data_IF_884545891845
#
_entry.id   IF_884545891845
#
_cell.length_a   1.000
_cell.length_b   1.000
_cell.length_c   1.000
_cell.angle_alpha   90.00
_cell.angle_beta   90.00
_cell.angle_gamma   90.00
#
_symmetry.space_group_name_H-M   'P 1'
#
loop_
_entity.id
_entity.type
_entity.pdbx_description
1 polymer ?
#
# COMPACT_ATOMS: atom_id res chain seq x y z
N UNK A 1 3.05 -20.23 44.71
CA UNK A 1 3.49 -19.43 43.67
C UNK A 1 3.18 -18.16 43.18
N UNK A 2 2.78 -17.18 43.89
CA UNK A 2 1.77 -15.81 43.48
C UNK A 2 2.24 -15.81 42.13
N UNK A 3 1.82 -15.30 41.22
CA UNK A 3 1.17 -14.47 39.98
C UNK A 3 1.95 -13.60 39.72
N UNK A 4 3.03 -13.09 39.44
CA UNK A 4 3.72 -12.55 39.06
C UNK A 4 3.44 -11.53 37.88
N UNK A 5 2.63 -11.84 37.07
CA UNK A 5 1.91 -11.07 36.23
C UNK A 5 1.41 -10.22 35.96
N UNK A 6 0.20 -10.33 37.00
CA UNK A 6 -1.17 -8.71 36.99
C UNK A 6 0.06 -7.92 37.35
N UNK A 7 1.07 -7.00 38.27
CA UNK A 7 1.45 -5.95 38.60
C UNK A 7 1.68 -4.97 36.92
N UNK A 8 2.41 -5.54 35.80
CA UNK A 8 2.76 -5.01 34.70
C UNK A 8 1.86 -3.79 33.93
N UNK A 9 0.30 -4.99 34.09
CA UNK A 9 -0.48 -3.98 33.46
C UNK A 9 -0.95 -2.72 33.60
N UNK A 10 -0.37 -2.22 34.98
CA UNK A 10 -0.79 -0.75 35.34
C UNK A 10 0.31 0.07 35.67
N UNK A 11 1.45 -0.37 35.44
CA UNK A 11 2.88 0.88 35.05
C UNK A 11 2.37 2.10 34.09
N UNK A 12 1.99 3.42 34.30
CA UNK A 12 1.99 3.96 33.21
C UNK A 12 3.40 4.20 31.77
N UNK A 13 3.13 4.16 31.43
CA UNK A 13 3.72 4.08 29.79
C UNK A 13 3.40 4.91 28.72
N UNK A 14 4.56 5.56 28.18
CA UNK A 14 4.24 6.53 26.87
C UNK A 14 5.47 6.13 25.68
N UNK A 15 5.22 6.13 24.57
CA UNK A 15 6.78 6.62 23.45
C UNK A 15 6.52 7.56 23.07
N UNK A 16 8.05 8.23 23.10
CA UNK A 16 8.71 9.60 22.68
C UNK A 16 9.44 8.62 21.88
N UNK A 17 9.22 9.52 20.46
CA UNK A 17 9.53 8.78 19.14
C UNK A 17 11.71 10.00 18.76
N UNK A 18 11.07 11.42 19.44
CA UNK A 18 12.67 12.17 19.49
C UNK A 18 12.73 12.91 20.53
N UNK A 19 14.12 13.31 20.96
CA UNK A 19 14.27 14.45 22.30
C UNK A 19 13.69 15.42 22.33
N UNK A 20 13.62 15.97 20.90
CA UNK A 20 12.48 17.11 20.73
C UNK A 20 11.25 17.34 20.83
N UNK A 21 10.55 15.96 20.63
CA UNK A 21 9.62 15.91 21.25
C UNK A 21 8.50 16.32 22.28
N UNK A 22 7.27 17.24 22.06
CA UNK A 22 6.55 17.78 23.47
C UNK A 22 5.80 17.33 23.80
N UNK A 23 5.09 16.07 22.96
CA UNK A 23 3.97 15.22 23.07
C UNK A 23 4.63 13.56 23.04
N UNK A 24 3.45 12.61 23.50
CA UNK A 24 4.36 11.36 23.78
C UNK A 24 3.00 10.79 23.42
N UNK A 25 2.86 9.75 22.92
CA UNK A 25 1.64 8.91 22.57
C UNK A 25 1.88 7.52 23.74
N UNK A 26 0.59 7.77 24.90
CA UNK A 26 0.06 6.58 25.66
C UNK A 26 -0.07 5.26 25.03
N UNK A 27 0.46 4.26 25.81
CA UNK A 27 0.24 2.80 24.96
C UNK A 27 -0.26 1.53 25.56
N UNK A 28 -0.64 2.25 27.51
CA UNK A 28 -1.67 1.26 28.07
C UNK A 28 -2.71 1.17 27.07
N UNK A 29 -3.26 -0.27 27.49
CA UNK A 29 -4.40 -1.11 27.04
C UNK A 29 -5.14 -0.07 28.10
N UNK A 30 -6.63 0.14 26.49
CA UNK A 30 -7.57 0.98 27.25
C UNK A 30 -7.25 2.93 27.40
N UNK A 31 -5.78 2.67 27.68
CA UNK A 31 -5.11 4.16 28.12
C UNK A 31 -5.38 3.93 29.39
N UNK A 32 -5.04 5.28 29.96
CA UNK A 32 -4.96 5.81 31.29
C UNK A 32 -5.60 7.08 31.50
N UNK A 33 -6.64 6.74 33.03
CA UNK A 33 -7.16 7.51 34.06
C UNK A 33 -6.31 8.75 34.27
N UNK A 34 -7.04 10.07 34.99
CA UNK A 34 -6.45 11.18 35.75
C UNK A 34 -5.76 10.45 36.48
N UNK A 35 -4.32 11.72 36.94
CA UNK A 35 -3.94 11.21 38.06
C UNK A 35 -2.62 9.95 38.16
N UNK A 36 -3.13 9.04 36.83
CA UNK A 36 -1.69 8.10 36.27
C UNK A 36 -0.53 9.32 36.45
N UNK A 37 0.60 8.40 37.14
CA UNK A 37 1.91 9.04 37.01
C UNK A 37 3.26 8.53 36.60
N UNK A 38 3.27 8.70 35.78
CA UNK A 38 4.82 8.18 34.61
C UNK A 38 6.46 8.05 35.58
N UNK A 39 6.86 7.24 35.34
CA UNK A 39 8.30 6.95 36.27
C UNK A 39 8.76 8.69 36.10
N UNK A 40 8.89 9.27 35.31
CA UNK A 40 9.72 10.64 35.45
C UNK A 40 8.48 11.82 35.75
N UNK A 41 7.59 11.34 36.68
CA UNK A 41 6.77 12.35 37.33
C UNK A 41 5.78 12.91 36.83
N UNK A 42 5.60 12.95 35.23
CA UNK A 42 4.61 13.48 34.90
C UNK A 42 3.07 12.90 35.22
N UNK A 43 2.26 13.64 35.72
CA UNK A 43 0.83 13.18 36.23
C UNK A 43 -0.21 13.67 35.34
N UNK A 44 -0.89 12.43 34.77
CA UNK A 44 -2.46 13.16 33.48
C UNK A 44 -2.93 14.11 34.80
N UNK A 45 -3.93 14.60 33.95
CA UNK A 45 -4.49 15.73 33.97
C UNK A 45 -6.06 15.29 33.81
N UNK A 46 -6.21 14.34 33.06
CA UNK A 46 -7.22 14.28 32.16
C UNK A 46 -7.27 12.14 31.70
N UNK A 47 -8.12 11.57 31.33
CA UNK A 47 -8.22 10.38 31.08
C UNK A 47 -7.42 10.44 29.87
N UNK A 48 -6.64 9.73 29.63
CA UNK A 48 -6.23 9.53 28.26
C UNK A 48 -6.12 8.21 27.76
N UNK A 49 -6.84 8.52 25.99
CA UNK A 49 -7.05 7.16 25.57
C UNK A 49 -5.93 6.49 25.14
N UNK A 50 -5.83 4.96 24.61
CA UNK A 50 -4.33 4.50 24.41
C UNK A 50 -4.12 4.81 23.01
N UNK A 51 -2.97 4.96 22.31
CA UNK A 51 -2.62 5.85 21.25
C UNK A 51 -2.68 7.04 21.16
N UNK A 52 -3.18 8.12 22.27
CA UNK A 52 -3.39 9.03 22.14
C UNK A 52 -2.12 9.59 22.58
N UNK A 53 -2.64 11.51 22.23
CA UNK A 53 -1.20 12.08 22.82
C UNK A 53 -1.40 12.91 24.15
N UNK A 54 -0.30 12.94 24.87
CA UNK A 54 -0.04 13.57 26.06
C UNK A 54 0.88 14.47 26.34
N UNK A 55 0.72 15.50 26.29
CA UNK A 55 1.75 17.08 26.64
C UNK A 55 2.46 16.76 27.67
N UNK A 56 4.03 16.23 27.00
CA UNK A 56 5.87 16.41 27.99
C UNK A 56 5.78 17.57 28.92
N UNK A 57 5.31 18.25 28.69
CA UNK A 57 5.17 20.35 29.55
C UNK A 57 4.66 20.93 28.79
N UNK A 58 4.63 22.03 29.38
CA UNK A 58 3.67 23.71 28.75
C UNK A 58 3.20 23.67 27.67
N UNK A 59 3.09 23.82 26.51
CA UNK A 59 2.62 24.07 25.54
C UNK A 59 2.08 25.59 25.33
N UNK A 60 2.52 27.07 25.20
CA UNK A 60 1.60 28.13 24.76
C UNK A 60 0.74 28.06 23.70
N UNK A 61 -0.22 28.59 23.40
CA UNK A 61 -1.30 28.95 22.59
C UNK A 61 -0.47 29.51 21.32
N UNK A 62 -0.28 28.79 20.22
CA UNK A 62 0.35 29.19 19.09
C UNK A 62 1.53 28.51 19.24
N UNK A 63 1.97 28.04 20.19
CA UNK A 63 3.40 27.19 19.78
C UNK A 63 3.19 25.71 19.16
N UNK A 64 4.34 25.39 18.80
CA UNK A 64 4.16 24.33 18.09
C UNK A 64 4.16 22.68 18.89
N UNK A 65 2.97 21.96 18.21
CA UNK A 65 3.11 20.74 18.79
C UNK A 65 4.49 19.83 17.55
N UNK A 66 5.10 19.02 18.61
CA UNK A 66 6.06 18.29 17.80
C UNK A 66 5.61 16.40 18.26
N UNK A 67 6.00 16.25 17.05
CA UNK A 67 6.10 14.29 17.33
C UNK A 67 7.13 14.05 15.66
N UNK A 68 7.74 13.14 16.37
CA UNK A 68 9.17 12.62 15.29
C UNK A 68 10.03 14.13 14.94
N UNK A 69 9.96 15.01 15.82
CA UNK A 69 10.66 16.25 15.41
C UNK A 69 10.08 17.02 14.58
N UNK A 70 9.23 16.86 14.21
CA UNK A 70 8.42 17.29 13.11
C UNK A 70 6.90 18.10 13.86
N UNK A 71 6.73 19.31 13.55
CA UNK A 71 5.68 19.98 13.67
C UNK A 71 4.44 19.60 13.10
N UNK A 72 3.33 18.91 14.08
CA UNK A 72 2.67 18.41 13.95
C UNK A 72 1.18 19.04 13.80
N UNK A 73 1.56 20.50 14.16
CA UNK A 73 0.28 21.27 14.13
C UNK A 73 0.72 22.32 15.10
N UNK A 74 -0.26 24.01 15.73
CA UNK A 74 -0.14 24.45 16.91
C UNK A 74 -0.92 24.29 17.54
N UNK A 75 -0.60 24.80 19.30
CA UNK A 75 -1.72 24.84 20.41
C UNK A 75 -2.64 25.38 20.06
N UNK A 76 -4.13 25.35 19.99
CA UNK A 76 -5.33 26.40 19.82
C UNK A 76 -5.33 27.15 20.88
N UNK A 77 -5.16 26.75 22.14
CA UNK A 77 -5.29 27.12 23.28
C UNK A 77 -3.70 26.67 24.18
N UNK A 78 -3.66 27.03 25.26
CA UNK A 78 -2.64 26.50 26.26
C UNK A 78 -2.57 25.36 26.76
N UNK A 79 -1.46 24.33 26.51
CA UNK A 79 -2.19 22.99 27.18
C UNK A 79 -1.06 22.75 28.25
N UNK A 80 -1.38 21.94 29.48
CA UNK A 80 -0.62 21.90 30.16
C UNK A 80 0.05 20.58 29.94
N UNK A 81 1.71 20.70 30.57
CA UNK A 81 1.88 19.13 30.64
C UNK A 81 0.92 18.19 31.54
N UNK A 82 0.96 16.61 31.15
CA UNK A 82 -0.15 15.81 31.30
C UNK A 82 -1.41 16.10 30.67
N UNK A 83 -1.27 16.91 30.07
CA UNK A 83 -3.14 17.19 29.17
C UNK A 83 -3.04 16.41 27.86
N UNK A 84 -3.78 15.79 27.99
CA UNK A 84 -4.61 14.99 26.41
C UNK A 84 -4.78 15.73 25.49
N UNK A 85 -3.42 15.67 24.43
CA UNK A 85 -3.80 16.52 23.01
C UNK A 85 -4.74 16.14 21.99
N UNK A 86 -5.45 16.31 21.92
CA UNK A 86 -6.49 16.12 21.26
C UNK A 86 -6.86 17.15 19.90
N UNK A 87 -8.08 16.71 19.35
CA UNK A 87 -8.63 17.59 18.22
C UNK A 87 -8.73 19.11 18.57
N UNK A 88 -9.61 18.96 19.74
CA UNK A 88 -9.98 20.30 20.06
C UNK A 88 -8.44 21.55 20.61
N UNK A 89 -7.65 20.69 21.21
CA UNK A 89 -6.37 21.64 20.91
C UNK A 89 -5.20 21.83 20.18
N UNK A 90 -5.64 21.26 19.04
CA UNK A 90 -4.59 21.11 18.26
C UNK A 90 -5.05 22.29 16.87
N UNK A 91 -4.65 23.09 16.44
CA UNK A 91 -4.86 23.80 15.19
C UNK A 91 -3.84 23.13 14.11
N UNK A 92 -4.56 22.15 12.88
CA UNK A 92 -3.73 21.88 11.62
C UNK A 92 -3.31 22.85 11.18
N UNK A 93 -2.03 22.66 10.45
CA UNK A 93 -1.26 23.43 9.41
C UNK A 93 -2.30 23.53 8.15
N UNK A 94 -2.20 24.74 8.19
CA UNK A 94 -3.21 24.92 6.52
C UNK A 94 -2.18 24.09 5.81
N UNK A 95 -2.60 23.28 4.53
CA UNK A 95 -1.62 22.65 3.33
C UNK A 95 -1.37 23.78 2.70
N UNK A 96 0.36 23.96 2.59
CA UNK A 96 0.69 24.39 1.49
C UNK A 96 0.82 24.60 0.47
N UNK A 97 0.44 25.87 -0.30
CA UNK A 97 -0.06 26.01 -1.62
C UNK A 97 1.16 25.53 -2.65
N UNK A 98 0.74 24.37 -3.81
CA UNK A 98 1.50 23.97 -4.53
C UNK A 98 2.65 24.35 -4.94
N UNK A 99 2.42 25.67 -5.43
CA UNK A 99 3.22 26.59 -6.04
C UNK A 99 4.66 27.32 -4.92
N UNK A 100 4.12 26.98 -4.15
CA UNK A 100 4.95 27.63 -2.59
C UNK A 100 5.84 27.09 -2.01
N UNK A 101 5.84 25.47 -1.96
CA UNK A 101 6.78 24.27 -1.77
C UNK A 101 8.06 24.84 -1.98
N UNK A 102 8.76 24.57 -0.32
CA UNK A 102 10.74 24.73 -0.39
C UNK A 102 10.77 23.22 -1.08
N UNK A 103 11.38 23.09 -2.51
CA UNK A 103 11.56 22.45 -3.08
C UNK A 103 13.42 21.97 -2.45
N UNK A 104 13.49 20.53 -2.12
CA UNK A 104 14.79 19.43 -2.39
C UNK A 104 15.64 20.43 -1.39
N UNK A 105 15.48 21.19 -0.49
CA UNK A 105 15.59 21.81 1.15
C UNK A 105 16.16 20.90 2.14
N UNK A 106 15.86 19.53 2.41
CA UNK A 106 16.47 18.72 3.28
C UNK A 106 17.05 17.22 2.91
N UNK A 107 17.64 17.39 1.81
CA UNK A 107 17.89 16.03 0.81
C UNK A 107 18.87 15.73 2.13
N UNK A 108 18.94 14.13 1.98
CA UNK A 108 19.07 12.56 3.37
C UNK A 108 20.89 13.07 2.93
N UNK A 109 21.55 13.12 3.70
CA UNK A 109 22.86 12.92 3.64
C UNK A 109 22.81 11.08 3.18
N UNK A 110 23.57 10.77 1.94
CA UNK A 110 23.78 9.52 1.48
C UNK A 110 24.74 8.62 2.22
N UNK A 111 23.72 7.90 2.47
CA UNK A 111 23.71 6.16 3.29
C UNK A 111 24.49 5.17 2.51
N UNK A 112 25.32 4.71 3.66
CA UNK A 112 26.55 3.32 2.34
C UNK A 112 25.36 2.46 2.48
N UNK A 113 25.70 1.97 0.93
CA UNK A 113 25.35 0.78 0.31
C UNK A 113 25.21 -0.10 1.23
N UNK A 114 24.27 -1.27 1.10
CA UNK A 114 23.93 -2.81 1.31
C UNK A 114 24.55 -3.54 0.13
N UNK A 115 25.79 -4.32 0.21
CA UNK A 115 26.05 -4.83 -1.19
C UNK A 115 25.98 -6.39 -0.48
N UNK A 116 25.67 -7.38 -1.38
CA UNK A 116 25.60 -8.77 -1.04
C UNK A 116 24.73 -9.29 -0.57
N UNK A 117 23.62 -8.83 -0.46
CA UNK A 117 21.72 -9.04 -0.40
C UNK A 117 21.28 -9.88 -1.48
N UNK A 118 20.63 -10.77 -1.10
CA UNK A 118 20.09 -11.74 -2.33
C UNK A 118 18.97 -11.87 -1.90
N UNK A 119 17.73 -13.10 -2.97
CA UNK A 119 16.83 -13.47 -2.64
C UNK A 119 16.79 -14.77 -4.07
N UNK A 120 16.00 -15.55 -3.32
CA UNK A 120 15.20 -16.34 -3.92
C UNK A 120 14.16 -15.83 -4.98
N UNK A 121 14.64 -15.57 -5.95
CA UNK A 121 13.22 -14.91 -7.35
C UNK A 121 13.17 -15.13 -8.54
N UNK A 122 12.31 -15.42 -9.36
CA UNK A 122 11.62 -16.10 -11.03
C UNK A 122 11.81 -15.31 -11.73
N UNK A 123 12.89 -15.05 -11.99
CA UNK A 123 13.76 -14.26 -13.38
C UNK A 123 12.92 -14.05 -14.14
N UNK A 124 12.03 -12.88 -15.15
CA UNK A 124 11.31 -13.31 -16.53
C UNK A 124 12.36 -12.75 -17.73
N UNK A 125 11.91 -12.73 -19.10
CA UNK A 125 12.64 -12.59 -20.13
C UNK A 125 13.16 -11.05 -20.11
N UNK A 126 12.19 -10.41 -19.84
CA UNK A 126 12.82 -8.60 -19.62
C UNK A 126 13.60 -8.52 -18.32
N UNK A 127 14.25 -9.30 -17.95
CA UNK A 127 14.73 -8.88 -16.45
C UNK A 127 14.17 -8.38 -15.38
N UNK A 128 13.30 -8.46 -15.32
CA UNK A 128 12.38 -8.30 -14.40
C UNK A 128 12.33 -9.54 -13.13
N UNK A 129 12.07 -9.60 -11.91
CA UNK A 129 11.92 -10.53 -11.09
C UNK A 129 10.99 -10.93 -10.23
N UNK A 130 9.96 -11.95 -9.96
CA UNK A 130 9.10 -12.27 -9.13
C UNK A 130 9.51 -12.77 -8.48
N UNK A 131 9.09 -12.80 -6.65
CA UNK A 131 8.89 -13.14 -5.55
C UNK A 131 7.95 -14.46 -5.49
N UNK A 132 7.11 -14.41 -6.60
CA UNK A 132 5.92 -15.93 -6.60
C UNK A 132 6.20 -15.70 -7.83
N UNK A 133 5.55 -17.38 -8.06
CA UNK A 133 4.99 -17.86 -9.61
C UNK A 133 3.60 -18.16 -9.68
N UNK A 134 3.02 -17.59 -10.12
CA UNK A 134 1.53 -17.27 -9.68
C UNK A 134 0.59 -17.19 -11.46
N UNK A 135 -0.47 -17.77 -11.80
CA UNK A 135 -1.02 -17.78 -12.62
C UNK A 135 -2.35 -16.44 -12.53
N UNK A 136 -2.24 -15.89 -13.18
CA UNK A 136 -2.91 -14.42 -13.38
C UNK A 136 -3.93 -15.02 -14.43
N UNK A 137 -5.41 -14.62 -14.40
CA UNK A 137 -6.59 -14.52 -14.22
C UNK A 137 -7.46 -13.41 -14.31
N UNK A 138 -7.69 -12.48 -15.66
CA UNK A 138 -8.20 -11.42 -15.20
C UNK A 138 -9.50 -11.26 -16.32
N UNK A 139 -10.29 -10.48 -15.72
CA UNK A 139 -11.72 -10.22 -16.76
C UNK A 139 -11.69 -9.16 -17.44
N UNK A 140 -12.45 -9.18 -18.60
CA UNK A 140 -12.49 -8.05 -19.39
C UNK A 140 -13.69 -7.11 -18.95
N UNK A 141 -14.45 -7.55 -18.08
CA UNK A 141 -16.02 -6.80 -17.57
C UNK A 141 -16.45 -7.60 -16.27
N UNK A 142 -17.20 -7.06 -15.54
CA UNK A 142 -17.59 -7.14 -14.16
C UNK A 142 -18.61 -8.70 -14.46
N UNK A 143 -19.30 -8.26 -15.55
CA UNK A 143 -20.17 -9.84 -15.94
C UNK A 143 -19.83 -11.18 -15.40
N UNK A 144 -18.27 -11.23 -15.90
CA UNK A 144 -18.12 -12.26 -15.61
C UNK A 144 -16.87 -12.69 -14.35
N UNK A 145 -17.31 -11.63 -13.35
CA UNK A 145 -16.52 -11.88 -12.45
C UNK A 145 -17.06 -13.61 -11.67
N UNK A 146 -18.35 -13.56 -11.35
CA UNK A 146 -19.04 -15.02 -10.68
C UNK A 146 -18.66 -16.26 -11.53
N UNK A 147 -18.69 -16.18 -12.87
CA UNK A 147 -18.09 -17.72 -14.05
C UNK A 147 -16.26 -17.22 -13.34
N UNK A 148 -15.62 -16.27 -13.15
CA UNK A 148 -14.22 -16.63 -12.85
C UNK A 148 -14.11 -17.09 -11.37
N UNK A 149 -15.08 -16.58 -10.44
CA UNK A 149 -14.25 -17.01 -9.19
C UNK A 149 -14.49 -18.81 -9.37
N UNK A 150 -15.90 -18.65 -9.92
CA UNK A 150 -16.43 -20.10 -10.01
C UNK A 150 -14.97 -21.07 -10.66
N UNK A 151 -14.75 -20.67 -11.58
CA UNK A 151 -13.35 -21.58 -12.35
C UNK A 151 -12.27 -21.56 -11.42
N UNK A 152 -11.92 -20.49 -10.55
CA UNK A 152 -10.64 -20.42 -9.73
C UNK A 152 -10.47 -21.69 -8.64
N UNK A 153 -12.14 -21.44 -8.31
CA UNK A 153 -12.39 -22.74 -7.06
C UNK A 153 -11.72 -23.83 -7.36
N UNK A 154 -12.40 -24.81 -8.56
CA UNK A 154 -11.81 -25.50 -9.73
C UNK A 154 -10.39 -25.81 -10.08
N UNK A 155 -9.77 -24.29 -10.44
CA UNK A 155 -8.24 -24.57 -10.52
C UNK A 155 -7.62 -25.01 -9.92
N UNK A 156 -7.99 -24.32 -8.57
CA UNK A 156 -7.17 -24.38 -6.76
C UNK A 156 -7.18 -25.73 -6.66
N UNK A 157 -8.60 -26.06 -6.91
CA UNK A 157 -9.02 -27.11 -6.07
C UNK A 157 -8.07 -28.84 -7.45
N UNK A 158 -8.37 -28.42 -8.37
CA UNK A 158 -8.37 -30.12 -9.75
C UNK A 158 -7.12 -29.90 -9.98
N UNK A 159 -6.34 -28.24 -10.37
CA UNK A 159 -5.44 -28.45 -11.45
C UNK A 159 -3.72 -28.50 -10.78
N UNK A 160 -4.09 -26.73 -9.88
CA UNK A 160 -3.23 -26.37 -9.18
C UNK A 160 -2.10 -27.16 -8.17
N UNK A 161 -2.53 -28.51 -7.36
CA UNK A 161 -1.92 -29.13 -6.56
C UNK A 161 -1.21 -30.14 -7.81
N UNK A 162 -1.31 -30.45 -9.09
CA UNK A 162 -0.68 -30.99 -10.00
C UNK A 162 0.99 -30.15 -10.17
N UNK A 163 0.76 -28.91 -10.05
CA UNK A 163 2.03 -28.01 -10.31
C UNK A 163 2.57 -27.38 -9.17
N UNK A 164 3.80 -28.05 -8.42
CA UNK A 164 4.16 -27.85 -7.73
C UNK A 164 5.10 -26.53 -7.09
N UNK A 165 5.76 -26.31 -8.46
CA UNK A 165 6.49 -24.76 -8.67
C UNK A 165 5.73 -23.64 -8.52
N UNK A 166 4.54 -23.64 -8.73
CA UNK A 166 3.14 -22.47 -9.43
C UNK A 166 2.65 -22.66 -7.42
N UNK A 167 2.97 -20.74 -7.40
CA UNK A 167 2.46 -20.81 -5.61
C UNK A 167 1.01 -20.25 -5.47
N UNK A 168 0.07 -19.99 -6.39
CA UNK A 168 -0.92 -20.37 -6.53
C UNK A 168 -1.77 -19.26 -7.82
N UNK A 169 -3.12 -19.93 -7.88
CA UNK A 169 -4.07 -19.05 -9.18
C UNK A 169 -4.54 -17.88 -8.83
N UNK A 170 -4.43 -16.65 -9.25
CA UNK A 170 -5.59 -15.34 -8.33
C UNK A 170 -6.41 -14.45 -9.76
N UNK A 171 -7.73 -14.34 -9.62
CA UNK A 171 -8.26 -13.68 -10.28
C UNK A 171 -8.16 -11.99 -9.73
N UNK A 172 -7.63 -11.34 -11.29
CA UNK A 172 -7.67 -10.21 -11.38
C UNK A 172 -8.92 -9.02 -11.55
N UNK A 173 -10.19 -9.47 -10.75
CA UNK A 173 -11.37 -8.83 -11.33
C UNK A 173 -11.65 -7.42 -10.91
N UNK A 174 -12.49 -6.54 -11.72
CA UNK A 174 -12.79 -5.22 -11.86
C UNK A 174 -13.99 -4.75 -12.21
N UNK A 175 -14.41 -3.97 -12.16
CA UNK A 175 -16.20 -3.04 -12.16
C UNK A 175 -16.18 -2.42 -13.37
N UNK A 176 -15.06 -2.44 -14.50
CA UNK A 176 -15.01 -1.86 -15.80
C UNK A 176 -15.79 -2.57 -16.37
N UNK A 177 -15.34 -2.65 -18.15
CA UNK A 177 -15.41 -2.60 -18.98
C UNK A 177 -17.23 -2.74 -19.88
N UNK A 178 -18.09 -2.67 -18.96
CA UNK A 178 -19.46 -2.75 -19.84
C UNK A 178 -20.16 -1.26 -19.89
N UNK A 179 -20.16 -0.58 -20.58
CA UNK A 179 -21.03 0.68 -20.91
C UNK A 179 -20.25 1.56 -20.55
N UNK A 180 -18.97 1.34 -20.46
CA UNK A 180 -17.92 2.49 -20.34
C UNK A 180 -17.15 3.15 -21.43
N UNK A 181 -17.16 4.45 -21.57
CA UNK A 181 -16.75 5.10 -22.85
C UNK A 181 -14.88 5.02 -22.66
N UNK A 182 -14.69 3.75 -23.01
CA UNK A 182 -13.29 3.63 -23.45
C UNK A 182 -12.95 4.56 -23.69
N UNK A 183 -13.05 5.36 -24.85
CA UNK A 183 -12.16 6.68 -25.49
C UNK A 183 -12.19 7.84 -24.67
N UNK A 184 -13.20 7.94 -23.41
CA UNK A 184 -13.04 8.91 -22.49
C UNK A 184 -12.07 9.36 -21.67
N UNK A 185 -11.50 10.73 -21.89
CA UNK A 185 -10.26 11.22 -21.22
C UNK A 185 -9.74 10.44 -19.98
N UNK A 186 -10.76 10.12 -19.09
CA UNK A 186 -10.26 9.54 -17.60
C UNK A 186 -10.93 8.25 -17.81
N UNK A 187 -11.10 7.32 -18.93
CA UNK A 187 -10.84 5.96 -19.06
C UNK A 187 -9.60 5.56 -19.30
N UNK A 188 -8.38 5.99 -19.70
CA UNK A 188 -6.88 5.51 -19.64
C UNK A 188 -6.25 4.86 -18.46
N UNK A 189 -6.91 5.86 -17.27
CA UNK A 189 -6.50 5.05 -15.63
C UNK A 189 -6.83 3.90 -15.45
N UNK A 190 -7.69 3.86 -15.26
CA UNK A 190 -8.04 1.89 -15.23
C UNK A 190 -7.83 1.52 -16.07
N UNK A 191 -8.06 1.58 -17.62
CA UNK A 191 -7.38 0.74 -18.76
C UNK A 191 -6.22 0.35 -18.57
N UNK A 192 -5.01 1.81 -18.37
CA UNK A 192 -3.49 1.46 -18.33
C UNK A 192 -3.52 0.85 -17.22
N UNK A 193 -4.06 1.09 -15.76
CA UNK A 193 -3.93 0.01 -14.70
C UNK A 193 -4.00 -1.26 -14.74
N UNK A 194 -4.78 -1.49 -15.48
CA UNK A 194 -5.38 -3.37 -15.71
C UNK A 194 -4.22 -3.80 -16.48
N UNK A 195 -4.01 -3.06 -17.45
CA UNK A 195 -2.84 -3.36 -18.23
C UNK A 195 -1.71 -3.17 -17.31
N UNK A 196 -1.06 -2.61 -16.79
CA UNK A 196 0.19 -2.60 -15.93
C UNK A 196 0.04 -3.81 -14.91
N UNK A 197 -0.84 -3.99 -14.51
CA UNK A 197 -0.84 -4.76 -13.60
C UNK A 197 -1.01 -6.56 -14.04
N UNK A 198 -1.05 -6.75 -15.42
CA UNK A 198 -1.29 -8.50 -16.01
C UNK A 198 0.82 -8.04 -16.60
N UNK A 199 1.06 -7.17 -16.16
CA UNK A 199 2.67 -7.33 -16.16
C UNK A 199 3.32 -7.44 -14.74
N UNK A 200 2.98 -7.90 -14.00
CA UNK A 200 3.69 -7.91 -12.40
C UNK A 200 4.41 -9.21 -12.89
N UNK A 201 5.86 -8.98 -12.59
CA UNK A 201 6.47 -9.93 -12.41
C UNK A 201 5.94 -11.30 -11.71
N UNK A 202 5.47 -11.13 -10.85
CA UNK A 202 4.82 -12.65 -10.27
C UNK A 202 4.28 -13.46 -11.37
N UNK A 203 3.87 -13.09 -12.67
CA UNK A 203 2.92 -13.94 -13.17
C UNK A 203 3.76 -14.32 -14.25
N UNK A 204 4.58 -14.03 -15.04
CA UNK A 204 5.86 -14.61 -15.34
C UNK A 204 5.80 -14.52 -16.98
N UNK A 205 4.76 -13.45 -17.55
CA UNK A 205 3.84 -13.26 -18.70
C UNK A 205 3.06 -14.31 -19.19
N UNK A 206 2.30 -14.76 -18.15
CA UNK A 206 1.19 -15.92 -18.59
C UNK A 206 0.04 -15.09 -17.92
N UNK A 207 -0.78 -14.75 -18.50
CA UNK A 207 -2.13 -13.83 -18.07
C UNK A 207 -2.84 -14.45 -18.82
N UNK A 208 -3.64 -14.79 -18.04
CA UNK A 208 -5.53 -14.89 -19.28
C UNK A 208 -5.99 -14.20 -18.56
N UNK A 209 -7.02 -14.16 -19.80
CA UNK A 209 -8.32 -13.00 -19.97
C UNK A 209 -9.84 -13.75 -19.83
N UNK A 210 -10.55 -13.63 -18.98
CA UNK A 210 -12.03 -14.41 -19.39
C UNK A 210 -12.82 -12.45 -19.73
N UNK A 211 -13.25 -13.11 -20.87
CA UNK A 211 -14.23 -11.93 -21.46
C UNK A 211 -15.98 -12.75 -21.96
N UNK A 212 -16.78 -11.79 -21.96
CA UNK A 212 -18.43 -11.83 -21.92
C UNK A 212 -18.48 -12.17 -23.69
N UNK A 213 -18.22 -10.88 -24.34
CA UNK A 213 -18.26 -11.08 -25.89
C UNK A 213 -18.81 -9.42 -26.71
N UNK A 214 -19.60 -8.88 -25.04
CA UNK A 214 -19.91 -7.78 -25.53
C UNK A 214 -19.64 -6.71 -25.20
N UNK A 215 -18.66 -6.73 -24.41
CA UNK A 215 -17.96 -5.51 -23.84
C UNK A 215 -17.15 -4.65 -24.65
N UNK A 216 -17.13 -3.51 -24.64
CA UNK A 216 -16.60 -2.21 -25.04
C UNK A 216 -14.83 -2.31 -24.94
N UNK A 217 -14.78 -2.92 -23.51
CA UNK A 217 -12.79 -3.03 -23.26
C UNK A 217 -13.09 -4.67 -24.01
N UNK A 218 -12.46 -4.98 -25.07
CA UNK A 218 -12.23 -6.16 -25.82
C UNK A 218 -10.41 -6.63 -24.75
N UNK A 219 -10.70 -7.79 -24.54
CA UNK A 219 -9.56 -9.08 -23.59
C UNK A 219 -8.24 -8.09 -24.27
N UNK A 220 -7.99 -8.72 -25.26
CA UNK A 220 -6.95 -8.39 -25.99
C UNK A 220 -5.72 -7.08 -25.54
N UNK A 221 -6.72 -5.81 -25.12
CA UNK A 221 -6.42 -4.95 -24.61
C UNK A 221 -5.55 -4.81 -23.47
N UNK A 222 -6.08 -6.47 -22.45
CA UNK A 222 -5.75 -6.11 -20.86
C UNK A 222 -4.59 -6.66 -21.39
N UNK A 223 -4.23 -7.45 -21.87
CA UNK A 223 -2.60 -8.63 -22.38
C UNK A 223 -1.95 -7.65 -22.75
N UNK A 224 -0.17 -8.46 -22.27
CA UNK A 224 0.93 -7.92 -22.32
C UNK A 224 1.31 -7.69 -23.82
N UNK A 225 0.98 -8.98 -24.36
CA UNK A 225 1.46 -8.86 -25.91
C UNK A 225 0.11 -8.80 -26.80
N UNK A 226 -1.29 -8.72 -26.59
CA UNK A 226 -2.37 -8.89 -27.42
C UNK A 226 -2.45 -10.51 -27.72
N UNK A 227 -2.11 -11.60 -27.26
CA UNK A 227 -2.04 -12.55 -27.45
C UNK A 227 -4.06 -13.38 -27.59
N UNK A 228 -3.81 -13.53 -28.54
CA UNK A 228 -5.86 -13.73 -28.57
C UNK A 228 -6.20 -15.20 -28.16
N UNK A 229 -4.85 -15.97 -27.99
CA UNK A 229 -5.04 -17.55 -27.21
C UNK A 229 -4.87 -17.78 -25.98
N UNK A 230 -5.18 -16.25 -25.40
CA UNK A 230 -4.60 -16.24 -23.93
C UNK A 230 -6.05 -15.72 -23.54
N UNK A 231 -7.45 -15.83 -24.60
CA UNK A 231 -9.23 -15.35 -24.11
C UNK A 231 -9.76 -16.32 -24.15
N UNK A 232 -10.39 -16.54 -23.13
CA UNK A 232 -12.02 -17.30 -22.86
C UNK A 232 -13.01 -16.19 -23.24
N UNK A 233 -13.88 -16.66 -24.30
CA UNK A 233 -15.27 -15.43 -24.15
C UNK A 233 -16.08 -16.13 -23.83
N UNK A 234 -17.25 -15.88 -23.20
CA UNK A 234 -18.13 -16.74 -22.71
C UNK A 234 -19.54 -16.57 -23.97
N UNK A 235 -19.68 -15.79 -24.57
CA UNK A 235 -20.41 -15.76 -25.89
C UNK A 235 -20.11 -16.13 -27.11
N UNK A 236 -18.66 -17.18 -27.17
CA UNK A 236 -18.49 -17.89 -28.40
C UNK A 236 -19.74 -18.78 -28.81
N UNK A 237 -19.84 -19.38 -29.91
CA UNK A 237 -20.76 -20.29 -30.59
C UNK A 237 -20.37 -21.62 -30.23
N UNK A 238 -19.16 -21.44 -30.26
CA UNK A 238 -18.49 -23.09 -30.21
C UNK A 238 -18.86 -23.69 -28.73
N UNK A 239 -19.34 -22.59 -27.24
CA UNK A 239 -19.39 -23.11 -26.55
C UNK A 239 -21.28 -23.45 -26.22
N UNK A 240 -21.23 -24.86 -25.97
CA UNK A 240 -22.63 -25.19 -25.59
C UNK A 240 -22.88 -25.20 -23.77
N UNK A 241 -23.41 -24.37 -23.70
CA UNK A 241 -23.78 -24.04 -21.83
C UNK A 241 -22.36 -23.83 -21.09
N UNK A 242 -22.89 -23.88 -19.90
CA UNK A 242 -21.96 -22.85 -18.81
C UNK A 242 -20.56 -24.09 -18.54
N UNK A 243 -21.10 -25.45 -18.46
CA UNK A 243 -20.40 -26.40 -18.56
C UNK A 243 -18.89 -26.41 -19.58
N UNK A 244 -19.34 -25.88 -21.00
CA UNK A 244 -17.89 -26.00 -21.88
C UNK A 244 -17.33 -24.72 -21.99
N UNK A 245 -18.02 -23.09 -20.76
CA UNK A 245 -17.47 -22.21 -20.87
C UNK A 245 -16.51 -22.67 -20.15
N UNK A 246 -16.73 -23.27 -18.41
CA UNK A 246 -15.77 -23.35 -17.50
C UNK A 246 -14.69 -24.74 -18.09
N UNK A 247 -14.69 -25.55 -18.87
CA UNK A 247 -13.83 -26.63 -19.13
C UNK A 247 -12.92 -26.00 -19.78
N UNK A 248 -13.25 -24.92 -20.85
CA UNK A 248 -12.37 -24.10 -21.86
C UNK A 248 -11.72 -23.20 -20.61
N UNK A 249 -11.77 -22.58 -19.60
CA UNK A 249 -11.14 -22.17 -18.89
C UNK A 249 -10.39 -23.04 -18.60
N UNK A 250 -10.68 -24.11 -17.69
CA UNK A 250 -10.03 -24.68 -16.96
C UNK A 250 -8.79 -25.56 -18.37
N UNK A 251 -9.06 -26.28 -19.28
CA UNK A 251 -7.77 -26.03 -20.16
C UNK A 251 -6.53 -25.17 -20.23
N UNK A 252 -7.12 -24.00 -20.56
CA UNK A 252 -6.17 -22.77 -20.90
C UNK A 252 -5.71 -22.63 -19.83
N UNK A 253 -6.38 -22.71 -18.46
CA UNK A 253 -5.39 -22.44 -17.26
C UNK A 253 -4.53 -23.57 -17.21
N UNK A 254 -4.83 -25.08 -17.25
CA UNK A 254 -4.13 -26.05 -17.34
C UNK A 254 -3.02 -26.02 -18.19
N UNK A 255 -2.65 -25.49 -19.42
CA UNK A 255 -1.87 -25.23 -20.46
C UNK A 255 -0.72 -24.10 -19.81
N UNK A 256 -1.32 -23.09 -19.26
CA UNK A 256 -0.57 -21.81 -18.46
C UNK A 256 0.09 -22.41 -17.77
N UNK A 257 -0.12 -23.48 -16.75
CA UNK A 257 0.19 -23.84 -15.49
C UNK A 257 1.51 -24.72 -15.81
N UNK A 258 1.44 -25.18 -16.81
CA UNK A 258 2.07 -26.25 -17.37
C UNK A 258 3.18 -25.24 -18.05
N UNK A 259 3.55 -24.40 -18.26
CA UNK A 259 4.29 -23.52 -18.77
C UNK A 259 5.17 -22.53 -17.41
N UNK A 260 4.19 -22.05 -16.16
CA UNK A 260 4.70 -21.72 -15.04
C UNK A 260 5.42 -22.49 -14.18
N UNK A 261 5.04 -23.95 -14.40
CA UNK A 261 5.76 -25.18 -13.86
C UNK A 261 6.95 -25.30 -13.83
N UNK A 262 7.35 -25.11 -15.32
CA UNK A 262 8.79 -25.21 -15.58
C UNK A 262 9.72 -23.94 -15.04
N UNK A 263 9.39 -22.89 -14.44
CA UNK A 263 10.23 -22.11 -13.81
C UNK A 263 10.89 -22.29 -12.73
N UNK A 264 11.90 -22.01 -12.43
CA UNK A 264 12.92 -22.38 -11.26
C UNK A 264 12.95 -21.09 -10.49
N UNK A 265 13.39 -20.86 -8.99
CA UNK A 265 14.07 -19.72 -8.76
C UNK A 265 15.70 -19.82 -8.93
N UNK A 266 16.04 -19.03 -8.58
CA UNK A 266 17.43 -18.35 -9.16
C UNK A 266 17.57 -17.50 -7.89
N UNK A 267 19.19 -17.53 -7.72
CA UNK A 267 19.23 -16.43 -6.61
C UNK A 267 19.76 -14.93 -7.22
N UNK A 268 19.05 -14.19 -6.96
CA UNK A 268 18.58 -12.56 -7.43
C UNK A 268 19.49 -11.75 -6.28
N UNK A 269 20.12 -10.53 -7.01
CA UNK A 269 20.71 -9.60 -6.33
C UNK A 269 18.89 -8.81 -5.36
N UNK A 270 19.18 -8.24 -4.05
CA UNK A 270 17.88 -7.34 -3.81
C UNK A 270 17.75 -6.05 -4.03
N UNK A 271 18.66 -5.59 -5.41
CA UNK A 271 18.69 -4.77 -5.85
C UNK A 271 17.35 -4.48 -7.23
N UNK A 272 17.00 -6.26 -7.21
CA UNK A 272 15.77 -6.73 -8.38
C UNK A 272 14.62 -6.52 -7.95
N UNK A 273 14.50 -6.53 -6.44
CA UNK A 273 12.95 -6.40 -5.44
C UNK A 273 12.62 -4.59 -5.66
N UNK A 274 11.21 -4.84 -6.47
CA UNK A 274 9.79 -3.86 -6.33
C UNK A 274 9.08 -4.31 -4.86
N UNK A 275 8.84 -3.41 -4.04
CA UNK A 275 8.38 -3.07 -3.18
C UNK A 275 7.11 -2.26 -2.50
N UNK A 276 5.62 -2.43 -2.87
CA UNK A 276 4.92 -1.82 -2.78
C UNK A 276 4.29 -1.79 -1.26
N UNK A 277 4.54 -0.23 -0.39
CA UNK A 277 3.90 -0.50 0.72
C UNK A 277 2.04 0.41 0.63
N UNK A 278 1.91 -0.05 1.54
CA UNK A 278 0.37 0.51 1.47
C UNK A 278 -0.08 0.68 3.17
N UNK A 279 -0.92 1.16 3.78
CA UNK A 279 -1.68 1.53 4.71
C UNK A 279 -2.68 0.72 4.55
N UNK A 280 -2.77 -0.28 5.97
CA UNK A 280 -4.32 -0.93 5.86
C UNK A 280 -4.90 -0.77 6.91
N UNK A 281 -5.17 -0.11 7.36
CA UNK A 281 -6.27 0.37 8.45
C UNK A 281 -5.49 1.73 9.19
N UNK A 282 -6.26 3.00 9.79
CA UNK A 282 -6.04 3.72 10.54
C UNK A 282 -6.45 3.86 11.86
N UNK A 283 -5.35 2.99 12.65
CA UNK A 283 -5.25 2.87 13.96
C UNK A 283 -3.70 3.48 14.60
N UNK A 284 -4.24 4.20 15.70
CA UNK A 284 -3.42 5.33 16.97
C UNK A 284 -2.16 4.65 16.82
N UNK A 285 -1.65 3.28 16.91
CA UNK A 285 -0.63 2.35 17.26
C UNK A 285 0.05 2.14 15.91
N UNK A 286 -0.35 2.09 14.72
CA UNK A 286 0.35 1.99 13.40
C UNK A 286 1.99 3.27 13.46
N UNK A 287 0.88 4.36 13.81
CA UNK A 287 1.91 5.82 13.49
C UNK A 287 3.65 5.90 14.85
N UNK A 288 3.21 4.39 15.45
CA UNK A 288 4.08 4.48 16.47
C UNK A 288 5.27 3.09 16.03
N UNK A 289 4.28 2.01 15.51
CA UNK A 289 4.66 0.76 15.79
C UNK A 289 5.40 0.43 14.36
N UNK A 290 4.12 0.04 13.40
CA UNK A 290 4.35 -0.35 12.24
C UNK A 290 5.13 0.37 10.89
N UNK A 291 4.72 1.34 11.31
CA UNK A 291 5.21 2.85 10.02
C UNK A 291 6.13 3.12 10.32
N UNK A 292 6.76 3.22 11.03
CA UNK A 292 8.65 3.19 11.96
C UNK A 292 9.42 2.03 11.40
N UNK A 293 8.85 0.87 11.81
CA UNK A 293 9.50 -0.50 11.50
C UNK A 293 9.57 -0.54 9.54
N UNK A 294 8.37 -0.17 9.50
CA UNK A 294 8.00 -0.51 7.81
C UNK A 294 9.11 0.73 7.21
N UNK A 295 9.40 2.12 7.30
CA UNK A 295 10.15 2.86 7.25
C UNK A 295 11.81 2.63 7.47
N UNK A 296 12.01 1.81 8.40
CA UNK A 296 13.34 1.76 8.67
C UNK A 296 13.40 0.03 7.76
N UNK A 297 12.85 -0.62 7.25
CA UNK A 297 12.90 -1.51 6.32
C UNK A 297 13.02 -1.49 4.97
N UNK A 298 11.98 -0.17 4.44
CA UNK A 298 12.32 0.78 3.14
C UNK A 298 13.87 1.39 3.69
N UNK A 299 14.32 1.78 4.24
CA UNK A 299 15.89 2.41 4.35
C UNK A 299 16.86 1.39 3.80
N UNK A 300 16.62 0.20 4.50
CA UNK A 300 17.13 -0.82 4.30
C UNK A 300 17.38 -1.87 2.93
N UNK A 301 16.31 -1.53 2.57
CA UNK A 301 16.32 -2.19 0.75
C UNK A 301 16.56 -1.23 0.08
N UNK A 302 16.33 0.17 0.14
CA UNK A 302 16.92 1.00 -0.75
C UNK A 302 18.17 1.09 -0.94
N UNK A 303 18.72 1.07 0.18
CA UNK A 303 20.42 0.94 0.81
C UNK A 303 20.94 -0.17 -0.12
N UNK A 304 20.08 -1.51 -0.58
CA UNK A 304 20.33 -2.48 -0.76
C UNK A 304 20.46 -2.76 -2.73
N UNK A 305 19.88 -1.44 -2.98
CA UNK A 305 19.19 -0.88 -4.56
C UNK A 305 17.91 -1.29 -4.84
N UNK A 306 16.79 -1.94 -3.90
CA UNK A 306 15.45 -2.37 -4.28
C UNK A 306 15.06 -1.08 -4.49
N UNK A 307 13.92 -1.15 -5.41
CA UNK A 307 13.00 -0.33 -5.33
C UNK A 307 11.83 -0.18 -4.34
N UNK A 308 11.24 1.22 -4.32
CA UNK A 308 10.19 0.89 -2.31
C UNK A 308 9.22 2.14 -3.50
N UNK A 309 8.39 1.72 -3.47
CA UNK A 309 6.80 2.57 -3.60
C UNK A 309 6.03 2.45 -2.24
N UNK A 310 5.25 3.44 -2.44
CA UNK A 310 4.05 3.59 -1.96
C UNK A 310 2.90 4.39 -2.18
N UNK A 311 1.51 3.99 -2.18
CA UNK A 311 0.48 4.03 -3.04
C UNK A 311 0.06 5.20 -2.14
N UNK A 312 -1.44 5.76 -2.02
CA UNK A 312 -2.56 6.51 -1.41
C UNK A 312 -1.72 7.62 -0.89
N UNK A 313 -1.28 7.81 -2.21
CA UNK A 313 -0.38 9.36 -2.14
C UNK A 313 -1.61 10.81 -1.75
N UNK A 314 -2.78 10.74 -1.94
CA UNK A 314 -3.62 11.67 -1.54
C UNK A 314 -3.62 11.42 0.05
N UNK A 315 -2.98 10.80 0.95
CA UNK A 315 -2.97 10.50 2.47
C UNK A 315 -1.55 11.50 2.81
N UNK A 316 -1.14 11.82 1.99
CA UNK A 316 0.13 12.45 2.21
C UNK A 316 -0.40 14.02 1.91
N UNK A 317 -0.90 14.34 1.40
CA UNK A 317 -1.61 16.02 1.02
C UNK A 317 -1.05 17.10 1.90
N UNK A 318 -1.31 16.74 3.53
CA UNK A 318 -0.91 17.67 4.38
C UNK A 318 0.63 17.62 4.99
N UNK A 319 1.02 16.56 4.59
CA UNK A 319 2.65 16.30 4.57
C UNK A 319 3.70 16.17 3.74
N UNK A 320 2.88 16.79 2.69
CA UNK A 320 3.52 16.48 1.24
C UNK A 320 5.13 17.40 1.64
N UNK A 321 4.87 18.49 2.49
CA UNK A 321 6.34 19.27 2.42
C UNK A 321 7.46 18.61 3.13
N UNK A 322 6.95 17.06 3.72
CA UNK A 322 8.27 16.46 4.31
C UNK A 322 8.82 15.75 3.18
N UNK A 323 8.29 15.09 2.24
CA UNK A 323 8.50 14.55 1.11
C UNK A 323 9.40 15.23 0.04
N UNK A 324 8.82 16.38 -0.43
CA UNK A 324 9.21 17.26 -1.39
C UNK A 324 10.96 17.63 -0.99
N UNK A 325 11.07 18.53 0.03
CA UNK A 325 12.36 18.59 0.40
C UNK A 325 13.77 18.11 0.84
N UNK A 326 13.04 16.38 0.78
CA UNK A 326 14.04 15.29 1.08
C UNK A 326 14.04 14.65 -0.56
N UNK A 327 13.99 15.27 -1.94
CA UNK A 327 13.64 15.33 -3.04
C UNK A 327 15.62 15.17 -3.28
N UNK A 328 15.63 14.14 -4.33
CA UNK A 328 17.47 13.84 -5.08
C UNK A 328 17.69 15.19 -5.78
N UNK A 329 16.82 16.05 -6.25
CA UNK A 329 17.22 16.84 -7.05
C UNK A 329 15.75 17.76 -7.29
N UNK A 330 15.41 18.68 -8.02
CA UNK A 330 14.35 19.47 -8.65
C UNK A 330 13.28 18.86 -9.34
N UNK A 331 13.96 17.99 -10.33
CA UNK A 331 12.93 17.12 -11.30
C UNK A 331 11.98 16.15 -10.33
N UNK A 332 13.10 15.46 -9.79
CA UNK A 332 12.38 14.25 -9.19
C UNK A 332 11.18 14.90 -8.05
N UNK A 333 11.18 15.69 -7.25
CA UNK A 333 10.49 16.86 -6.70
C UNK A 333 9.30 17.35 -7.52
N UNK A 334 9.30 18.24 -8.41
CA UNK A 334 8.16 18.36 -9.94
C UNK A 334 7.48 17.29 -10.25
N UNK A 335 8.01 16.40 -10.24
CA UNK A 335 7.29 15.23 -10.65
C UNK A 335 6.62 14.52 -9.62
N UNK A 336 6.89 14.44 -8.29
CA UNK A 336 5.58 14.50 -6.88
C UNK A 336 5.00 15.41 -6.94
N UNK A 337 5.15 16.22 -6.84
CA UNK A 337 4.26 17.75 -6.44
C UNK A 337 3.43 17.68 -7.77
N UNK A 338 3.61 17.35 -8.96
CA UNK A 338 2.47 17.09 -10.04
C UNK A 338 1.80 16.06 -10.16
N UNK A 339 2.41 14.59 -9.43
CA UNK A 339 0.82 13.48 -8.96
C UNK A 339 0.20 13.72 -7.97
N UNK A 340 0.64 14.38 -6.76
CA UNK A 340 -0.09 15.31 -5.57
C UNK A 340 -0.63 16.13 -6.08
N UNK A 341 -0.91 16.82 -7.27
CA UNK A 341 -1.96 17.75 -7.40
C UNK A 341 -3.16 17.23 -8.29
N UNK A 342 -2.54 16.20 -8.98
CA UNK A 342 -3.70 15.10 -9.79
C UNK A 342 -4.55 14.69 -9.04
N UNK A 343 -4.23 14.12 -8.17
CA UNK A 343 -4.95 13.70 -6.93
C UNK A 343 -5.35 14.63 -6.10
N UNK A 344 -5.12 15.71 -5.76
CA UNK A 344 -5.91 16.46 -5.49
C UNK A 344 -7.15 17.45 -5.81
N UNK A 345 -7.13 17.20 -7.40
CA UNK A 345 -8.25 17.50 -8.42
C UNK A 345 -9.55 16.49 -8.25
N UNK A 346 -8.77 15.39 -7.76
CA UNK A 346 -10.04 14.53 -7.80
C UNK A 346 -10.56 14.08 -6.45
N UNK A 347 -9.67 14.16 -5.38
CA UNK A 347 -10.20 14.56 -3.48
C UNK A 347 -11.45 15.76 -3.60
N UNK A 348 -12.24 16.32 -4.71
CA UNK A 348 -12.74 17.44 -4.56
C UNK A 348 -14.48 16.60 -4.59
N UNK A 349 -14.59 15.43 -5.17
CA UNK A 349 -15.61 15.18 -5.04
C UNK A 349 -16.11 13.93 -3.87
N UNK A 350 -17.33 14.67 -3.21
CA UNK A 350 -17.39 14.70 -1.82
C UNK A 350 -17.77 12.91 -1.61
N UNK A 351 -16.81 12.41 -0.50
CA UNK A 351 -17.05 11.10 0.04
C UNK A 351 -18.74 10.70 0.66
N UNK A 352 -19.57 10.74 -0.23
CA UNK A 352 -20.73 10.65 0.24
C UNK A 352 -21.68 9.15 -0.81
N UNK A 353 -21.34 8.28 -1.01
CA UNK A 353 -22.27 7.49 -1.32
C UNK A 353 -21.61 5.97 -0.51
#
# INVERSE_FOLDING_TARGET
MTDNSQHNAYEPRYIRLDPNDNVAIVVNDLGLPAKSRFACGLELRHFVPQGHKVALSDIAQGAPIRRYNEVIGTAAKPILAGEWVDEARISMPTPPELDKLELATAVPAPQPALEGYTFEGFRNPDGSVGTKNVLAISTSVQCVAGTLEFALKRIKAELLPLYPNVDDVVGLTHNYGCGVAITAPMAVVPIRTLQNIAKNPNFGGEVMVVGLGCEKLVPERLLPRGESDAVVRMQDEAFDGFGAIIDAIMEMADARLKVLDCRRRETCPAADLVVGMQCGGSDAFSGVTANPALGFAADLLVRAGASVMFSEVTEVRDAIHLLTRRAINEDVDRKSTRLNSSHCALSRMPSSA
#
